data_IF_636149166177
#
_entry.id   IF_636149166177
#
_cell.length_a   1.000
_cell.length_b   1.000
_cell.length_c   1.000
_cell.angle_alpha   90.00
_cell.angle_beta   90.00
_cell.angle_gamma   90.00
#
_symmetry.space_group_name_H-M   'P 1'
#
loop_
_entity.id
_entity.type
_entity.pdbx_description
1 polymer ?
#
# COMPACT_ATOMS: atom_id res chain seq x y z
N UNK A 1 -14.29 8.02 -4.17
CA UNK A 1 -14.51 7.49 -5.57
C UNK A 1 -16.31 7.37 -5.64
N UNK A 2 -17.05 6.69 -4.57
CA UNK A 2 -18.63 6.80 -5.01
C UNK A 2 -19.12 8.15 -5.35
N UNK A 3 -18.64 8.94 -4.91
CA UNK A 3 -19.07 10.33 -4.75
C UNK A 3 -18.78 10.98 -6.17
N UNK A 4 -17.27 11.16 -6.59
CA UNK A 4 -16.89 11.79 -8.06
C UNK A 4 -17.94 11.30 -8.93
N UNK A 5 -17.71 9.89 -8.69
CA UNK A 5 -18.56 8.83 -10.12
C UNK A 5 -20.03 9.52 -10.21
N UNK A 6 -20.65 9.68 -8.91
CA UNK A 6 -21.92 10.30 -9.05
C UNK A 6 -21.98 11.07 -9.25
N UNK A 7 -20.78 12.55 -9.22
CA UNK A 7 -21.10 13.79 -9.84
C UNK A 7 -20.71 14.06 -10.89
N UNK A 8 -20.20 13.21 -11.38
CA UNK A 8 -19.85 13.34 -13.04
C UNK A 8 -21.28 12.50 -13.91
N UNK A 9 -22.02 11.61 -13.29
CA UNK A 9 -23.26 10.75 -14.05
C UNK A 9 -24.29 11.76 -13.86
N UNK A 10 -24.76 12.53 -12.14
CA UNK A 10 -25.74 13.20 -11.80
C UNK A 10 -25.66 14.24 -13.03
N UNK A 11 -27.58 14.37 -13.41
CA UNK A 11 -27.79 15.22 -14.37
C UNK A 11 -27.69 14.45 -15.97
N UNK A 12 -26.45 13.15 -16.16
CA UNK A 12 -26.99 13.17 -17.54
C UNK A 12 -28.20 11.77 -17.32
N UNK A 13 -28.25 12.45 -18.96
CA UNK A 13 -29.62 11.30 -19.58
C UNK A 13 -29.71 9.61 -19.05
N UNK A 14 -28.56 9.68 -19.26
CA UNK A 14 -28.47 7.93 -18.87
C UNK A 14 -28.40 7.55 -17.18
N UNK A 15 -28.31 8.52 -16.62
CA UNK A 15 -28.22 8.18 -14.87
C UNK A 15 -29.83 7.96 -14.45
N UNK A 16 -29.64 7.04 -13.27
CA UNK A 16 -30.95 6.39 -12.97
C UNK A 16 -30.90 6.93 -11.44
N UNK A 17 -30.16 6.41 -10.36
CA UNK A 17 -30.30 6.69 -9.13
C UNK A 17 -28.88 6.36 -8.41
N UNK A 18 -28.56 6.50 -7.18
CA UNK A 18 -27.59 6.18 -6.44
C UNK A 18 -27.91 5.42 -4.87
N UNK A 19 -27.80 4.69 -4.70
CA UNK A 19 -27.21 3.46 -3.45
C UNK A 19 -26.66 3.93 -2.55
N UNK A 20 -26.34 4.63 -1.74
CA UNK A 20 -25.17 4.58 -0.88
C UNK A 20 -24.86 3.88 0.33
N UNK A 21 -25.84 2.70 0.70
CA UNK A 21 -25.95 1.49 1.37
C UNK A 21 -25.01 0.57 0.45
N UNK A 22 -25.59 0.09 -0.64
CA UNK A 22 -24.65 -0.75 -1.47
C UNK A 22 -23.84 -0.65 -2.46
N UNK A 23 -23.56 0.49 -1.86
CA UNK A 23 -22.20 1.69 -2.68
C UNK A 23 -22.31 1.44 -4.38
N UNK A 24 -23.36 1.61 -4.89
CA UNK A 24 -24.30 1.42 -5.89
C UNK A 24 -24.53 2.81 -7.09
N UNK A 25 -24.19 3.05 -8.42
CA UNK A 25 -24.39 3.84 -8.98
C UNK A 25 -25.28 2.95 -10.32
N UNK A 26 -26.98 3.38 -10.63
CA UNK A 26 -27.74 2.68 -11.32
C UNK A 26 -28.08 3.33 -12.62
N UNK A 27 -27.84 2.97 -13.60
CA UNK A 27 -28.50 3.61 -15.09
C UNK A 27 -29.24 3.27 -15.72
N UNK A 28 -30.35 3.93 -16.33
CA UNK A 28 -31.32 3.89 -16.86
C UNK A 28 -31.48 2.62 -18.03
N UNK A 29 -30.64 1.80 -18.82
CA UNK A 29 -30.13 0.59 -19.19
C UNK A 29 -30.37 -0.38 -18.36
N UNK A 30 -30.71 -0.65 -16.94
CA UNK A 30 -30.06 -1.36 -16.13
C UNK A 30 -28.73 -1.72 -15.62
N UNK A 31 -27.42 -1.04 -16.16
CA UNK A 31 -26.48 -1.33 -16.23
C UNK A 31 -25.61 -0.79 -14.72
N UNK A 32 -24.91 -1.31 -13.93
CA UNK A 32 -24.63 -0.21 -12.77
C UNK A 32 -23.18 -0.54 -12.19
N UNK A 33 -22.93 0.89 -11.22
CA UNK A 33 -21.09 0.61 -11.20
C UNK A 33 -21.98 0.20 -9.29
N UNK A 34 -21.31 -0.42 -9.68
CA UNK A 34 -21.23 -1.41 -7.76
C UNK A 34 -18.97 -1.07 -6.98
N UNK A 35 -19.42 -0.47 -5.90
CA UNK A 35 -17.56 -0.14 -4.93
C UNK A 35 -17.87 -1.77 -4.16
N UNK A 36 -16.55 -1.50 -3.74
CA UNK A 36 -16.42 -2.55 -2.94
C UNK A 36 -15.26 -2.29 -1.95
N UNK A 37 -14.86 -2.55 -0.95
CA UNK A 37 -13.54 -2.68 -0.09
C UNK A 37 -12.80 -3.54 0.21
N UNK A 38 -11.73 -3.68 -0.13
CA UNK A 38 -10.82 -4.99 -0.01
C UNK A 38 -10.80 -5.16 1.90
N UNK A 39 -10.91 -3.88 2.62
CA UNK A 39 -11.28 -3.97 3.97
C UNK A 39 -11.73 -5.13 4.29
N UNK A 40 -12.96 -5.55 3.78
CA UNK A 40 -14.16 -6.06 3.93
C UNK A 40 -13.66 -7.22 4.30
N UNK A 41 -12.67 -8.01 3.61
CA UNK A 41 -12.45 -9.25 3.36
C UNK A 41 -12.68 -10.13 2.51
N UNK A 42 -11.58 -11.08 2.28
CA UNK A 42 -11.74 -12.34 0.76
C UNK A 42 -13.65 -12.14 0.83
N UNK A 43 -14.06 -12.91 2.63
CA UNK A 43 -15.52 -13.62 2.32
C UNK A 43 -16.46 -12.30 1.61
N UNK A 44 -16.61 -11.46 2.18
CA UNK A 44 -17.52 -10.50 1.19
C UNK A 44 -17.17 -9.79 -0.23
N UNK A 45 -16.39 -10.13 -0.56
CA UNK A 45 -15.82 -10.25 -1.77
C UNK A 45 -16.12 -11.51 -3.20
N UNK A 46 -17.00 -12.20 -2.56
CA UNK A 46 -17.24 -13.89 -2.83
C UNK A 46 -18.90 -13.35 -3.80
N UNK A 47 -18.77 -14.48 -5.03
CA UNK A 47 -20.07 -14.32 -5.49
C UNK A 47 -21.11 -13.77 -6.64
N UNK A 48 -19.80 -12.57 -6.99
CA UNK A 48 -20.51 -11.37 -7.74
C UNK A 48 -19.58 -12.08 -9.39
N UNK A 49 -20.36 -11.00 -10.56
CA UNK A 49 -20.25 -11.87 -11.78
C UNK A 49 -20.51 -10.22 -12.30
N UNK A 50 -19.28 -9.69 -13.68
CA UNK A 50 -19.32 -8.12 -13.86
C UNK A 50 -18.46 -8.13 -15.29
N UNK A 51 -19.13 -7.29 -16.08
CA UNK A 51 -18.56 -7.15 -17.58
C UNK A 51 -17.51 -6.64 -17.68
N UNK A 52 -16.74 -5.78 -17.01
CA UNK A 52 -15.63 -4.85 -16.46
C UNK A 52 -15.42 -4.90 -14.73
N UNK A 53 -13.87 -5.37 -14.65
CA UNK A 53 -13.34 -5.16 -13.35
C UNK A 53 -12.45 -3.99 -13.23
N UNK A 54 -12.39 -3.28 -12.64
CA UNK A 54 -11.72 -2.33 -11.90
C UNK A 54 -10.94 -2.49 -10.53
N UNK A 55 -9.46 -2.69 -10.12
CA UNK A 55 -8.85 -3.19 -9.07
C UNK A 55 -7.72 -1.55 -9.02
N UNK A 56 -8.24 -1.07 -8.13
CA UNK A 56 -7.40 -0.16 -7.45
C UNK A 56 -6.48 -0.21 -6.36
N UNK A 57 -5.27 0.60 -7.18
CA UNK A 57 -4.50 0.42 -5.31
C UNK A 57 -4.01 -0.94 -5.66
N UNK A 58 -3.67 -1.71 -6.56
CA UNK A 58 -3.68 -3.13 -6.85
C UNK A 58 -2.03 -3.59 -6.35
N UNK A 59 -1.20 -2.95 -6.26
CA UNK A 59 0.19 -3.31 -5.27
C UNK A 59 0.05 -3.54 -3.86
N UNK A 60 -1.27 -2.96 -3.47
CA UNK A 60 -1.47 -2.70 -1.79
C UNK A 60 -2.29 -3.61 -1.74
N UNK A 61 -2.87 -4.76 -2.63
CA UNK A 61 -3.63 -5.77 -1.84
C UNK A 61 -3.37 -6.77 -2.00
N UNK A 62 -3.22 -7.78 -0.60
CA UNK A 62 -3.27 -9.49 -0.86
C UNK A 62 -3.41 -9.65 -2.01
N UNK A 63 -2.59 -11.19 -2.56
CA UNK A 63 -3.28 -12.11 -3.27
C UNK A 63 -4.09 -12.42 -3.22
N UNK A 64 -4.33 -12.65 -2.11
CA UNK A 64 -6.13 -13.55 -1.73
C UNK A 64 -6.97 -12.63 -2.22
N UNK A 65 -6.89 -11.63 -1.93
CA UNK A 65 -8.09 -10.57 -2.72
C UNK A 65 -8.32 -10.65 -4.02
N UNK A 66 -6.85 -10.32 -4.49
CA UNK A 66 -7.02 -10.11 -6.55
C UNK A 66 -7.31 -11.78 -6.41
N UNK A 67 -7.40 -12.56 -6.28
CA UNK A 67 -7.40 -14.21 -6.59
C UNK A 67 -9.12 -14.05 -6.23
N UNK A 68 -9.49 -14.02 -4.99
CA UNK A 68 -10.91 -13.82 -4.93
C UNK A 68 -12.02 -12.98 -6.04
N UNK A 69 -11.65 -11.55 -6.91
CA UNK A 69 -12.39 -11.22 -7.69
C UNK A 69 -12.09 -11.26 -8.71
N UNK A 70 -10.95 -11.89 -9.01
CA UNK A 70 -10.22 -12.43 -10.61
C UNK A 70 -11.27 -13.13 -11.58
N UNK A 71 -12.53 -14.32 -10.67
CA UNK A 71 -13.23 -14.99 -11.20
C UNK A 71 -14.90 -14.11 -12.06
N UNK A 72 -14.86 -13.25 -11.06
CA UNK A 72 -15.65 -12.39 -11.82
C UNK A 72 -16.01 -11.90 -13.24
N UNK A 73 -15.25 -11.97 -13.95
CA UNK A 73 -15.28 -11.90 -15.28
C UNK A 73 -15.37 -13.19 -15.90
N UNK A 74 -15.21 -13.87 -15.30
CA UNK A 74 -14.77 -15.58 -16.20
C UNK A 74 -15.99 -15.58 -16.65
N UNK A 75 -17.20 -15.68 -16.43
CA UNK A 75 -18.83 -15.86 -17.68
C UNK A 75 -18.78 -14.96 -18.35
N UNK A 76 -18.50 -13.91 -18.28
CA UNK A 76 -18.66 -12.49 -18.96
C UNK A 76 -17.44 -12.18 -20.44
N UNK A 77 -16.23 -13.04 -19.85
CA UNK A 77 -15.11 -12.62 -20.53
C UNK A 77 -14.75 -11.27 -20.41
N UNK A 78 -15.40 -10.56 -19.45
CA UNK A 78 -15.38 -8.89 -19.39
C UNK A 78 -13.35 -8.86 -19.34
N UNK A 79 -13.45 -7.58 -19.60
CA UNK A 79 -11.45 -6.95 -19.29
C UNK A 79 -11.56 -7.01 -18.13
N UNK A 80 -9.98 -7.02 -17.35
CA UNK A 80 -9.77 -6.05 -15.96
C UNK A 80 -8.72 -5.14 -16.31
N UNK A 81 -8.77 -4.15 -15.46
CA UNK A 81 -8.02 -3.43 -15.12
C UNK A 81 -7.74 -2.67 -13.92
N UNK A 82 -6.04 -2.97 -13.90
CA UNK A 82 -5.63 -3.01 -12.57
C UNK A 82 -5.09 -1.60 -12.74
N UNK A 83 -4.74 -0.60 -11.67
CA UNK A 83 -3.99 0.22 -11.72
C UNK A 83 -3.81 0.68 -9.98
N UNK A 84 -2.28 1.46 -10.07
CA UNK A 84 -1.77 1.41 -8.60
C UNK A 84 -0.43 2.40 -8.31
N UNK A 85 -0.15 2.96 -8.11
CA UNK A 85 1.39 3.40 -7.51
C UNK A 85 1.80 1.90 -7.00
N UNK A 86 3.42 2.11 -8.23
CA UNK A 86 4.37 0.79 -7.79
C UNK A 86 4.43 0.65 -6.60
N UNK A 87 5.04 -0.67 -6.10
CA UNK A 87 5.23 -0.76 -4.93
C UNK A 87 7.11 -1.59 -4.89
N UNK A 88 6.87 -3.14 -4.78
CA UNK A 88 8.24 -3.71 -4.75
C UNK A 88 7.83 -4.45 -6.26
N UNK A 89 9.01 -5.13 -7.11
CA UNK A 89 8.82 -5.90 -7.49
C UNK A 89 8.67 -7.72 -7.21
N UNK A 90 7.41 -7.31 -6.86
CA UNK A 90 6.84 -8.65 -6.32
C UNK A 90 5.42 -8.63 -6.14
N UNK A 91 4.88 -10.23 -6.32
CA UNK A 91 3.54 -10.04 -5.98
C UNK A 91 2.38 -9.79 -6.88
N UNK A 92 1.16 -9.89 -7.58
CA UNK A 92 0.43 -10.39 -8.54
C UNK A 92 0.59 -9.26 -9.25
N UNK A 93 0.88 -8.06 -8.89
CA UNK A 93 0.28 -6.48 -9.44
C UNK A 93 1.57 -6.71 -10.55
N UNK A 94 2.85 -6.47 -9.70
CA UNK A 94 4.32 -6.21 -10.62
C UNK A 94 4.16 -7.77 -11.75
N UNK A 95 3.46 -8.96 -11.80
CA UNK A 95 3.74 -9.89 -12.32
C UNK A 95 2.95 -9.75 -13.59
N UNK A 96 1.61 -9.64 -13.90
CA UNK A 96 0.62 -8.45 -14.40
C UNK A 96 1.06 -7.64 -15.52
N UNK A 97 1.95 -6.66 -14.54
CA UNK A 97 2.44 -5.31 -15.31
C UNK A 97 3.95 -5.89 -15.92
N UNK A 98 4.39 -6.57 -15.23
CA UNK A 98 5.71 -7.08 -16.08
C UNK A 98 5.57 -8.09 -17.39
N UNK A 99 4.21 -9.07 -17.34
CA UNK A 99 3.71 -9.79 -18.48
C UNK A 99 2.98 -8.78 -19.70
N UNK A 100 2.81 -7.54 -19.34
CA UNK A 100 1.77 -6.83 -20.47
C UNK A 100 2.97 -5.67 -20.46
N UNK A 101 3.70 -5.75 -20.23
CA UNK A 101 5.61 -4.62 -20.96
C UNK A 101 6.58 -5.39 -21.59
N UNK A 102 6.44 -6.69 -21.52
CA UNK A 102 7.18 -8.00 -22.23
C UNK A 102 6.32 -8.67 -23.13
N UNK A 103 5.12 -7.88 -23.34
CA UNK A 103 4.08 -8.53 -24.70
C UNK A 103 4.30 -9.97 -24.70
N UNK A 104 4.40 -11.27 -23.58
CA UNK A 104 4.71 -12.26 -23.49
C UNK A 104 3.23 -13.01 -23.91
N UNK A 105 2.03 -11.90 -23.29
CA UNK A 105 0.76 -12.68 -23.84
C UNK A 105 0.16 -11.76 -24.42
N UNK A 106 -0.47 -12.12 -25.66
CA UNK A 106 -1.02 -10.85 -26.26
C UNK A 106 -2.39 -10.59 -26.21
N UNK A 107 -3.07 -10.75 -25.28
CA UNK A 107 -4.19 -10.26 -24.50
C UNK A 107 -3.72 -9.68 -23.23
N UNK A 108 -2.89 -9.17 -22.81
CA UNK A 108 -2.21 -8.60 -21.25
C UNK A 108 -1.45 -7.05 -21.66
N UNK A 109 -1.52 -6.05 -21.12
CA UNK A 109 -1.03 -4.65 -22.04
C UNK A 109 -0.57 -3.84 -20.23
N UNK A 110 0.46 -3.71 -20.41
CA UNK A 110 1.49 -2.93 -19.06
C UNK A 110 1.52 -1.81 -20.18
N UNK A 111 1.23 -0.12 -18.94
CA UNK A 111 1.55 0.99 -19.33
C UNK A 111 1.73 1.20 -18.05
N UNK A 112 2.57 2.60 -18.04
CA UNK A 112 3.27 3.29 -16.89
C UNK A 112 3.48 4.42 -17.38
N UNK A 113 2.72 5.17 -16.21
CA UNK A 113 2.64 7.02 -16.33
C UNK A 113 3.83 7.92 -15.43
N UNK A 114 4.45 8.52 -15.89
CA UNK A 114 4.98 9.23 -14.84
C UNK A 114 4.44 11.13 -14.90
N UNK A 115 4.87 11.92 -13.68
CA UNK A 115 4.63 13.28 -13.66
C UNK A 115 5.18 14.15 -14.79
N UNK A 116 5.61 13.38 -15.80
CA UNK A 116 5.72 14.29 -17.28
C UNK A 116 4.74 14.14 -18.26
N UNK A 117 4.56 13.12 -18.11
CA UNK A 117 3.61 12.46 -18.50
C UNK A 117 1.73 13.47 -18.90
N UNK A 118 2.21 14.16 -17.21
CA UNK A 118 0.76 14.74 -16.97
C UNK A 118 1.64 15.86 -16.47
N UNK A 119 2.45 16.72 -16.91
CA UNK A 119 2.98 17.76 -17.12
C UNK A 119 2.46 19.16 -16.67
N UNK A 120 0.77 19.62 -17.41
CA UNK A 120 -0.07 20.17 -17.28
C UNK A 120 -0.66 20.87 -15.53
N UNK A 121 -0.67 19.34 -15.43
CA UNK A 121 -0.94 19.06 -13.43
C UNK A 121 -0.09 20.38 -12.60
N UNK A 122 1.11 20.10 -13.02
CA UNK A 122 2.13 20.62 -12.46
C UNK A 122 3.14 21.57 -12.95
N UNK A 123 3.27 22.80 -12.58
CA UNK A 123 4.31 24.01 -13.14
C UNK A 123 5.95 23.38 -13.29
N UNK A 124 6.87 23.80 -14.02
CA UNK A 124 8.03 23.44 -14.16
C UNK A 124 8.74 23.39 -12.69
N UNK A 125 8.32 24.66 -12.03
CA UNK A 125 9.27 24.99 -10.99
C UNK A 125 8.83 24.25 -9.39
N UNK A 126 7.51 23.75 -9.84
CA UNK A 126 6.69 22.92 -8.77
C UNK A 126 7.42 21.29 -8.47
N UNK A 127 7.93 20.85 -9.84
CA UNK A 127 8.20 19.77 -10.37
C UNK A 127 9.72 19.88 -9.81
N UNK A 128 10.82 20.87 -10.46
CA UNK A 128 11.66 20.51 -9.90
C UNK A 128 11.88 21.03 -8.44
N UNK A 129 11.23 21.66 -7.53
CA UNK A 129 10.96 21.73 -6.04
C UNK A 129 10.53 20.21 -5.62
N UNK A 130 10.02 19.58 -6.01
CA UNK A 130 9.93 17.59 -5.68
C UNK A 130 11.56 17.36 -5.92
N UNK A 131 11.51 17.32 -7.08
CA UNK A 131 13.11 16.73 -7.24
C UNK A 131 13.89 17.11 -6.18
N UNK A 132 14.27 17.99 -5.96
CA UNK A 132 15.42 18.13 -4.62
C UNK A 132 15.04 18.70 -3.38
N UNK A 133 13.47 17.87 -3.27
CA UNK A 133 12.81 18.21 -1.88
C UNK A 133 12.42 17.04 -1.49
N UNK A 134 11.97 15.83 -2.17
CA UNK A 134 11.49 14.96 -1.60
C UNK A 134 13.22 13.69 -2.06
N UNK A 135 12.54 12.70 -1.29
CA UNK A 135 13.93 11.63 -1.33
C UNK A 135 14.00 11.19 -2.29
N UNK A 136 14.88 10.58 -3.07
CA UNK A 136 15.33 9.95 -4.25
C UNK A 136 14.46 8.90 -4.80
N UNK A 137 15.04 7.99 -3.77
CA UNK A 137 13.82 6.91 -4.14
C UNK A 137 12.09 6.89 -4.17
N UNK A 138 11.77 7.76 -3.12
CA UNK A 138 10.68 8.33 -3.20
C UNK A 138 10.06 9.02 -4.18
N UNK A 139 10.92 10.08 -4.96
CA UNK A 139 10.47 10.45 -5.90
C UNK A 139 10.28 9.61 -7.33
N UNK A 140 11.34 8.63 -7.56
CA UNK A 140 11.34 7.47 -9.12
C UNK A 140 10.39 6.84 -8.37
N UNK A 141 9.88 6.17 -6.93
CA UNK A 141 8.64 5.53 -7.09
C UNK A 141 6.92 6.28 -7.40
N UNK A 142 6.53 7.38 -6.47
CA UNK A 142 5.67 7.99 -6.76
C UNK A 142 5.51 8.71 -7.74
N UNK A 143 6.61 9.62 -8.35
CA UNK A 143 6.89 10.51 -9.77
C UNK A 143 7.15 10.06 -10.98
N UNK A 144 7.74 8.53 -11.07
CA UNK A 144 7.95 7.96 -12.04
C UNK A 144 7.96 7.15 -12.30
N UNK A 145 6.94 6.46 -11.85
CA UNK A 145 6.68 5.08 -11.48
C UNK A 145 7.43 4.00 -11.17
N UNK A 146 8.35 4.00 -10.76
CA UNK A 146 9.50 3.07 -11.09
C UNK A 146 9.01 1.94 -9.58
N UNK A 147 8.96 0.79 -9.93
CA UNK A 147 8.78 -0.38 -8.65
C UNK A 147 10.44 -0.45 -8.16
N UNK A 148 10.36 -0.31 -7.03
CA UNK A 148 11.33 -0.73 -5.83
C UNK A 148 12.06 -2.03 -5.89
N UNK A 149 13.27 -2.41 -5.82
CA UNK A 149 13.89 -3.64 -6.21
C UNK A 149 13.14 -5.14 -4.84
N UNK A 150 13.13 -3.87 -3.25
CA UNK A 150 12.62 -4.38 -2.36
C UNK A 150 11.95 -3.26 -1.54
N UNK A 151 11.54 -3.55 0.00
CA UNK A 151 10.85 -2.58 0.66
C UNK A 151 12.15 -1.65 1.55
N UNK A 152 13.02 -2.51 1.75
CA UNK A 152 14.06 -1.70 2.36
C UNK A 152 14.84 -0.88 1.25
N UNK A 153 14.37 -1.03 0.37
CA UNK A 153 15.11 0.57 -0.84
C UNK A 153 14.78 1.91 -0.15
N UNK A 154 13.17 1.78 0.75
CA UNK A 154 12.56 2.63 0.84
C UNK A 154 13.58 3.90 2.13
N UNK A 155 14.16 3.11 2.42
CA UNK A 155 15.53 3.15 3.70
C UNK A 155 17.15 3.62 3.41
N UNK A 156 16.89 3.30 1.51
CA UNK A 156 18.32 3.92 1.49
C UNK A 156 19.46 2.57 1.59
N UNK A 157 20.44 2.96 1.24
CA UNK A 157 21.50 2.32 1.94
C UNK A 157 21.89 2.57 3.52
N UNK A 158 21.66 1.36 4.35
CA UNK A 158 22.04 1.98 5.39
C UNK A 158 22.59 0.64 6.09
N UNK A 159 23.81 0.32 5.38
CA UNK A 159 24.93 -0.67 5.45
C UNK A 159 26.11 -0.01 6.74
N UNK A 160 26.13 1.53 6.62
CA UNK A 160 26.80 2.26 7.15
C UNK A 160 26.43 2.34 8.78
N UNK A 161 24.90 2.49 8.96
CA UNK A 161 24.40 2.69 10.11
C UNK A 161 24.69 0.86 11.44
N UNK A 162 25.11 0.02 10.27
CA UNK A 162 25.03 -1.76 10.74
C UNK A 162 26.38 -1.25 11.64
N UNK A 163 26.56 -1.82 12.69
CA UNK A 163 27.68 -1.76 13.25
C UNK A 163 27.68 -3.17 14.73
N UNK A 164 28.58 -3.20 14.94
CA UNK A 164 29.06 -4.17 16.15
C UNK A 164 28.21 -3.60 17.57
N UNK A 165 27.30 -4.48 17.92
CA UNK A 165 26.55 -3.99 19.10
C UNK A 165 27.61 -3.96 20.32
N UNK A 166 27.64 -2.69 21.02
CA UNK A 166 28.02 -2.20 22.14
C UNK A 166 28.09 -3.08 23.35
N UNK A 167 29.35 -3.35 23.98
CA UNK A 167 29.75 -4.21 24.88
C UNK A 167 29.23 -3.93 26.44
N UNK A 168 29.44 -2.97 26.67
CA UNK A 168 28.84 -1.72 27.74
C UNK A 168 27.93 -0.39 27.16
N UNK A 169 27.05 0.02 28.18
CA UNK A 169 26.82 1.44 28.09
C UNK A 169 27.25 1.89 29.34
N UNK A 170 28.17 3.22 28.74
CA UNK A 170 28.38 4.19 29.45
C UNK A 170 27.89 5.51 29.60
N UNK A 171 26.93 5.97 29.06
CA UNK A 171 26.17 6.99 28.71
C UNK A 171 24.50 6.61 29.09
N UNK A 172 24.24 7.94 29.31
CA UNK A 172 22.47 8.39 29.64
C UNK A 172 21.87 7.83 28.27
N UNK A 173 20.48 6.82 28.60
CA UNK A 173 19.89 6.24 27.41
C UNK A 173 18.76 7.08 27.54
N UNK A 174 18.03 6.46 26.29
CA UNK A 174 16.44 6.91 26.28
C UNK A 174 15.70 5.75 25.47
N UNK A 175 14.57 4.91 25.72
CA UNK A 175 13.83 4.07 25.24
C UNK A 175 12.85 4.48 24.26
N UNK A 176 12.98 3.92 22.93
CA UNK A 176 12.03 4.16 21.98
C UNK A 176 11.16 2.84 22.26
N UNK A 177 10.00 3.09 22.49
CA UNK A 177 8.94 1.86 22.90
C UNK A 177 7.51 2.04 21.53
N UNK A 178 7.78 0.74 20.72
CA UNK A 178 6.47 0.70 20.07
C UNK A 178 5.59 -0.74 20.53
N UNK A 179 4.74 -0.27 21.22
CA UNK A 179 3.88 -0.89 22.34
C UNK A 179 2.67 -1.29 21.14
N UNK A 180 2.77 -2.75 21.06
CA UNK A 180 1.72 -3.93 20.65
C UNK A 180 0.64 -3.87 21.64
N UNK A 181 -0.69 -4.11 21.18
CA UNK A 181 -2.25 -3.70 22.52
C UNK A 181 -2.27 -5.00 22.78
N UNK A 182 -2.18 -6.21 22.18
CA UNK A 182 -2.72 -7.47 22.68
C UNK A 182 -1.47 -8.58 22.37
N UNK A 183 -2.10 -9.60 23.30
CA UNK A 183 -0.93 -10.64 23.73
C UNK A 183 -1.12 -11.56 21.51
N UNK A 184 0.04 -12.25 21.56
CA UNK A 184 -0.09 -13.34 20.27
C UNK A 184 -0.29 -12.14 18.64
N UNK A 185 -0.48 -11.18 18.82
CA UNK A 185 -0.71 -10.14 17.33
C UNK A 185 0.76 -9.62 16.80
N UNK A 186 0.69 -8.23 16.53
CA UNK A 186 2.75 -7.38 16.70
C UNK A 186 2.63 -7.73 17.86
N UNK A 187 5.06 -7.50 18.14
CA UNK A 187 5.38 -7.26 18.89
C UNK A 187 5.43 -5.81 19.19
N UNK A 188 5.34 -5.49 21.00
CA UNK A 188 6.21 -4.73 21.29
C UNK A 188 7.55 -4.42 21.31
N UNK A 189 8.24 -3.33 21.22
CA UNK A 189 9.37 -3.63 21.01
C UNK A 189 10.19 -2.47 21.75
N UNK A 190 11.35 -2.69 21.90
CA UNK A 190 11.80 -1.83 22.95
C UNK A 190 13.38 -1.60 22.23
N UNK A 191 13.75 -0.40 21.93
CA UNK A 191 15.10 -0.15 21.10
C UNK A 191 15.92 0.85 22.67
N UNK A 192 16.74 0.72 22.92
CA UNK A 192 17.99 1.23 23.55
C UNK A 192 18.77 2.12 22.94
N UNK A 193 18.86 3.64 22.98
CA UNK A 193 19.42 4.15 22.55
C UNK A 193 20.52 5.30 23.67
N UNK A 194 21.76 5.47 23.26
CA UNK A 194 22.66 6.24 23.91
C UNK A 194 22.08 7.83 23.60
N UNK A 195 22.75 8.70 24.18
CA UNK A 195 23.10 10.34 23.98
C UNK A 195 23.72 10.50 23.17
N UNK A 196 24.07 9.61 22.80
CA UNK A 196 25.89 9.82 21.39
C UNK A 196 24.42 9.40 20.43
N UNK A 197 23.82 8.45 19.85
CA UNK A 197 22.68 7.86 19.10
C UNK A 197 22.98 6.31 18.54
N UNK A 198 23.88 6.15 19.79
CA UNK A 198 24.81 4.45 19.09
C UNK A 198 23.21 3.69 19.70
N UNK A 199 22.91 3.38 19.31
CA UNK A 199 21.80 2.04 19.69
C UNK A 199 22.60 0.58 20.86
N UNK A 200 21.86 0.76 21.87
CA UNK A 200 22.52 -0.67 22.44
C UNK A 200 21.75 -2.01 22.38
N UNK A 201 20.67 -1.68 21.90
CA UNK A 201 19.66 -2.86 22.51
C UNK A 201 17.98 -2.86 21.43
N UNK A 202 17.89 -3.72 21.25
CA UNK A 202 16.14 -4.33 20.67
C UNK A 202 15.89 -5.26 21.13
N UNK A 203 15.11 -4.66 22.33
CA UNK A 203 14.18 -6.25 22.82
C UNK A 203 12.89 -6.29 22.36
N UNK A 204 12.21 -7.26 21.96
CA UNK A 204 11.07 -7.41 21.29
C UNK A 204 10.27 -8.68 21.46
N UNK A 205 8.80 -8.64 22.22
CA UNK A 205 7.99 -9.62 22.68
C UNK A 205 6.55 -9.60 22.15
N UNK A 206 5.65 -10.83 21.99
CA UNK A 206 4.68 -10.76 21.93
C UNK A 206 3.44 -11.44 22.98
N UNK A 207 4.59 -12.35 23.68
CA UNK A 207 3.68 -13.26 24.62
C UNK A 207 3.07 -12.04 26.09
N UNK A 208 3.35 -11.49 26.09
CA UNK A 208 3.26 -10.59 27.50
C UNK A 208 1.51 -9.76 27.46
N UNK A 209 1.44 -9.76 28.58
CA UNK A 209 -0.11 -8.74 28.54
C UNK A 209 0.54 -7.38 28.93
N UNK A 210 -0.30 -5.92 28.96
CA UNK A 210 -0.23 -5.04 29.25
C UNK A 210 1.19 -4.54 30.14
N UNK A 211 0.27 -5.26 31.53
CA UNK A 211 1.01 -5.08 32.74
C UNK A 211 2.42 -6.09 33.22
N UNK A 212 2.57 -6.98 32.74
CA UNK A 212 4.09 -7.14 32.19
C UNK A 212 4.84 -7.00 31.33
N UNK A 213 4.58 -6.35 30.16
CA UNK A 213 5.24 -5.18 29.13
C UNK A 213 5.52 -4.04 30.41
N UNK A 214 4.86 -3.57 30.99
CA UNK A 214 5.08 -2.37 32.16
C UNK A 214 6.32 -2.72 33.04
N UNK A 215 6.08 -4.18 33.48
CA UNK A 215 6.82 -4.34 34.34
C UNK A 215 8.34 -4.58 34.04
N UNK A 216 8.66 -4.96 32.54
CA UNK A 216 9.58 -5.39 31.80
C UNK A 216 10.42 -3.98 31.36
N UNK A 217 9.69 -2.96 31.18
CA UNK A 217 9.84 -1.50 31.16
C UNK A 217 10.58 -1.19 32.29
N UNK A 218 9.74 -1.15 33.43
CA UNK A 218 10.29 -0.93 34.28
C UNK A 218 12.06 -1.38 35.02
N UNK A 219 11.87 -2.76 34.82
CA UNK A 219 12.89 -3.51 35.16
C UNK A 219 14.35 -3.27 34.10
N UNK A 220 13.74 -2.67 33.14
CA UNK A 220 14.68 -1.91 32.39
C UNK A 220 15.93 -0.59 32.85
N UNK A 221 14.72 0.29 33.09
CA UNK A 221 15.32 1.15 33.45
C UNK A 221 15.56 1.34 35.27
N UNK A 222 15.69 0.50 35.52
CA UNK A 222 16.30 0.25 37.21
C UNK A 222 17.64 -0.35 37.21
#
# INVERSE_FOLDING_TARGET
MLVEIWKMCKGQPFYFKKNDVKRQIIFRNGAEIRLFSAEQGVDALQGYTCELLIIDEAAYLSEDIIDAVMPYVNTTKGPIIMFSTPRTKSGQFYNYYSMGMSQELNNIYGYDWTIYDVSELLSPAKLELYRKTVDRLKFKNYYLGEFLNNESDFFGDFSQCVKDKPSICNEPVVFGIDWAGATGGDYTAISIIGMSGQLYDIIYFNDKDPKQTIAEILRLVA
#
